data_IF_126106701316
#
_entry.id   IF_126106701316
#
_cell.length_a   1.000
_cell.length_b   1.000
_cell.length_c   1.000
_cell.angle_alpha   90.00
_cell.angle_beta   90.00
_cell.angle_gamma   90.00
#
_symmetry.space_group_name_H-M   'P 1'
#
loop_
_entity.id
_entity.type
_entity.pdbx_description
1 polymer ?
#
# COMPACT_ATOMS: atom_id res chain seq x y z
N UNK A 1 1.76 -12.44 -2.10
CA UNK A 1 2.74 -13.10 -1.37
C UNK A 1 3.64 -12.15 -0.86
N UNK A 2 3.92 -12.29 0.41
CA UNK A 2 4.85 -11.16 1.45
C UNK A 2 5.97 -11.43 0.58
N UNK A 3 6.79 -10.68 1.10
CA UNK A 3 8.57 -10.51 0.62
C UNK A 3 9.48 -11.62 1.07
N UNK A 4 8.89 -12.15 2.54
CA UNK A 4 9.45 -13.23 3.24
C UNK A 4 9.48 -14.67 2.54
N UNK A 5 7.95 -14.67 1.81
CA UNK A 5 7.32 -15.57 1.19
C UNK A 5 7.97 -15.72 0.06
N UNK A 6 8.47 -14.72 -0.98
CA UNK A 6 8.98 -14.78 -1.90
C UNK A 6 10.49 -14.97 -1.58
N UNK A 7 11.31 -14.48 -0.88
CA UNK A 7 12.42 -15.16 -0.33
C UNK A 7 12.54 -16.38 0.16
N UNK A 8 12.23 -16.79 1.04
CA UNK A 8 12.40 -18.55 1.55
C UNK A 8 11.96 -19.62 0.26
N UNK A 9 10.81 -18.96 -0.99
CA UNK A 9 10.73 -19.52 -2.41
C UNK A 9 12.04 -19.68 -3.08
N UNK A 10 12.59 -18.13 -3.18
CA UNK A 10 13.90 -18.22 -3.94
C UNK A 10 15.04 -18.81 -3.40
N UNK A 11 15.20 -18.82 -2.26
CA UNK A 11 16.22 -19.78 -1.73
C UNK A 11 16.35 -20.84 -2.23
N UNK A 12 15.10 -21.67 -2.71
CA UNK A 12 15.91 -22.80 -2.87
C UNK A 12 15.90 -22.86 -4.61
N UNK A 13 15.89 -21.85 -5.25
CA UNK A 13 16.37 -21.60 -6.49
C UNK A 13 18.32 -21.52 -6.10
N UNK A 14 18.76 -22.50 -7.67
CA UNK A 14 20.19 -22.25 -7.71
C UNK A 14 20.52 -20.85 -8.30
N UNK A 15 21.55 -20.92 -7.45
CA UNK A 15 22.35 -19.45 -7.29
C UNK A 15 22.35 -18.76 -8.57
N UNK A 16 22.78 -19.74 -9.77
CA UNK A 16 22.84 -19.11 -11.12
C UNK A 16 21.84 -18.64 -11.54
N UNK A 17 20.41 -18.55 -11.10
CA UNK A 17 19.45 -18.89 -11.78
C UNK A 17 18.40 -17.53 -12.33
N UNK A 18 17.96 -17.24 -13.69
CA UNK A 18 18.34 -16.17 -14.05
C UNK A 18 16.67 -15.18 -13.75
N UNK A 19 15.77 -14.33 -13.39
CA UNK A 19 14.67 -14.62 -12.69
C UNK A 19 13.80 -13.68 -14.02
N UNK A 20 12.59 -14.39 -13.82
CA UNK A 20 11.56 -13.66 -15.10
C UNK A 20 10.56 -13.67 -14.29
N UNK A 21 10.14 -11.83 -14.69
CA UNK A 21 8.64 -12.07 -14.27
C UNK A 21 7.55 -11.99 -14.99
N UNK A 22 6.58 -12.98 -14.97
CA UNK A 22 5.52 -13.05 -15.71
C UNK A 22 4.12 -11.87 -15.32
N UNK A 23 4.36 -10.60 -16.19
CA UNK A 23 2.67 -10.23 -15.77
C UNK A 23 1.50 -10.68 -16.22
N UNK A 24 0.37 -10.46 -15.52
CA UNK A 24 -0.72 -10.70 -15.46
C UNK A 24 -1.05 -9.67 -16.75
N UNK A 25 -1.59 -10.21 -17.98
CA UNK A 25 -1.65 -9.74 -19.36
C UNK A 25 -0.90 -8.60 -20.04
N UNK A 26 0.50 -8.69 -19.77
CA UNK A 26 1.37 -8.07 -20.92
C UNK A 26 1.87 -6.75 -20.56
N UNK A 27 1.77 -6.68 -19.51
CA UNK A 27 2.12 -4.70 -19.25
C UNK A 27 2.86 -5.34 -17.55
N UNK A 28 4.07 -5.00 -17.67
CA UNK A 28 4.97 -4.87 -16.69
C UNK A 28 4.42 -4.30 -15.50
N UNK A 29 4.38 -3.22 -15.97
CA UNK A 29 3.84 -1.92 -15.04
C UNK A 29 2.88 -2.19 -14.01
N UNK A 30 2.13 -3.19 -14.42
CA UNK A 30 0.89 -2.82 -14.08
C UNK A 30 0.91 -4.14 -12.39
N UNK A 31 2.00 -4.89 -12.47
CA UNK A 31 2.35 -6.11 -11.65
C UNK A 31 2.88 -6.02 -9.90
N UNK A 32 1.47 -5.15 -9.39
CA UNK A 32 1.99 -4.87 -7.93
C UNK A 32 2.26 -5.85 -7.01
N UNK A 33 1.69 -7.21 -7.82
CA UNK A 33 1.94 -8.47 -6.47
C UNK A 33 2.26 -9.03 -6.86
N UNK A 34 3.16 -10.12 -6.54
CA UNK A 34 3.94 -11.35 -7.08
C UNK A 34 2.81 -12.43 -5.98
N UNK A 35 2.03 -13.38 -6.81
CA UNK A 35 1.23 -14.16 -6.43
C UNK A 35 1.86 -15.21 -6.05
N UNK A 36 2.80 -16.01 -7.13
CA UNK A 36 3.37 -17.04 -7.21
C UNK A 36 4.75 -16.94 -7.46
N UNK A 37 5.50 -17.98 -7.10
CA UNK A 37 7.29 -18.26 -7.40
C UNK A 37 7.34 -19.52 -7.71
N UNK A 38 7.44 -20.10 -9.17
CA UNK A 38 7.82 -21.22 -10.07
C UNK A 38 8.92 -21.31 -10.32
N UNK A 39 9.66 -22.62 -10.01
CA UNK A 39 10.99 -22.45 -10.11
C UNK A 39 10.96 -24.19 -11.41
N UNK A 40 11.21 -23.48 -12.45
CA UNK A 40 11.09 -25.29 -13.39
C UNK A 40 11.98 -26.35 -13.11
N UNK A 41 11.88 -27.57 -13.25
CA UNK A 41 12.72 -29.00 -12.88
C UNK A 41 13.82 -28.75 -14.01
N UNK A 42 13.42 -28.00 -15.18
CA UNK A 42 13.92 -28.09 -16.65
C UNK A 42 14.62 -26.82 -16.90
N UNK A 43 16.21 -26.57 -17.37
CA UNK A 43 16.27 -25.37 -18.15
C UNK A 43 15.12 -25.00 -18.86
N UNK A 44 15.26 -23.44 -19.11
CA UNK A 44 14.87 -23.31 -20.45
C UNK A 44 15.50 -22.35 -21.35
N UNK A 45 15.13 -22.34 -22.33
CA UNK A 45 15.72 -22.27 -23.12
C UNK A 45 16.22 -20.18 -23.78
N UNK A 46 17.30 -19.77 -23.72
CA UNK A 46 17.63 -18.21 -23.76
C UNK A 46 18.28 -18.31 -25.03
N UNK A 47 17.12 -17.36 -26.10
CA UNK A 47 17.14 -16.66 -26.97
C UNK A 47 17.87 -15.27 -27.03
N UNK A 48 18.87 -14.95 -27.87
CA UNK A 48 19.19 -13.54 -27.69
C UNK A 48 19.08 -13.49 -29.73
N UNK A 49 18.09 -12.51 -29.60
CA UNK A 49 17.99 -11.88 -31.05
C UNK A 49 18.56 -10.98 -31.29
N UNK A 50 19.19 -10.60 -32.23
CA UNK A 50 19.95 -9.40 -32.83
C UNK A 50 19.08 -8.36 -33.61
N UNK A 51 19.04 -7.41 -33.21
CA UNK A 51 18.14 -6.04 -34.21
C UNK A 51 19.07 -5.76 -35.17
N UNK A 52 18.76 -4.93 -36.48
CA UNK A 52 19.49 -4.60 -37.67
C UNK A 52 19.86 -2.97 -37.11
N UNK A 53 19.31 -2.50 -35.64
CA UNK A 53 19.80 -1.35 -34.99
C UNK A 53 20.88 -1.68 -33.84
N UNK A 54 21.22 -3.13 -33.32
CA UNK A 54 22.46 -3.37 -32.75
C UNK A 54 21.99 -3.71 -31.28
N UNK A 55 20.46 -3.58 -31.33
CA UNK A 55 19.93 -3.78 -29.98
C UNK A 55 19.32 -5.44 -29.83
N UNK A 56 19.42 -6.27 -28.70
CA UNK A 56 19.15 -7.28 -28.51
C UNK A 56 18.26 -7.80 -27.91
N UNK A 57 17.51 -8.67 -28.52
CA UNK A 57 16.40 -9.17 -27.81
C UNK A 57 16.35 -10.59 -26.71
N UNK A 58 15.89 -10.63 -25.97
CA UNK A 58 15.98 -11.38 -25.04
C UNK A 58 14.63 -12.50 -24.67
N UNK A 59 14.26 -13.69 -25.43
CA UNK A 59 13.54 -14.55 -25.69
C UNK A 59 13.89 -15.66 -24.31
N UNK A 60 12.54 -15.83 -23.34
CA UNK A 60 13.00 -17.15 -22.61
C UNK A 60 11.59 -18.34 -22.81
N UNK A 61 11.66 -19.28 -23.14
CA UNK A 61 10.57 -20.21 -23.16
C UNK A 61 11.35 -21.75 -22.88
N UNK A 62 9.84 -22.36 -22.25
CA UNK A 62 10.68 -23.70 -22.07
C UNK A 62 10.87 -24.75 -23.09
N UNK A 63 11.38 -25.34 -23.11
CA UNK A 63 12.42 -26.23 -23.88
C UNK A 63 11.19 -27.14 -24.92
N UNK A 64 11.43 -26.38 -25.82
CA UNK A 64 10.75 -26.61 -26.97
C UNK A 64 11.67 -27.31 -28.18
N UNK A 65 11.33 -27.91 -29.32
CA UNK A 65 11.98 -28.77 -30.41
C UNK A 65 12.02 -27.57 -31.54
N UNK A 66 11.73 -26.40 -31.37
CA UNK A 66 11.55 -25.49 -32.19
C UNK A 66 12.27 -24.09 -31.63
N UNK A 67 12.64 -22.87 -32.16
CA UNK A 67 13.54 -21.79 -32.27
C UNK A 67 12.02 -21.26 -32.13
N UNK A 68 12.03 -20.00 -31.58
CA UNK A 68 11.11 -18.61 -31.54
C UNK A 68 11.05 -18.13 -32.82
N UNK A 69 10.07 -17.45 -33.67
CA UNK A 69 9.77 -16.85 -34.72
C UNK A 69 11.22 -15.59 -35.13
N UNK A 70 11.46 -15.72 -35.89
CA UNK A 70 12.81 -14.80 -36.43
C UNK A 70 14.16 -14.88 -36.06
N UNK A 71 14.47 -16.56 -35.29
CA UNK A 71 15.99 -16.46 -34.48
C UNK A 71 16.56 -17.10 -36.15
N UNK A 72 17.56 -16.18 -36.09
CA UNK A 72 18.82 -16.16 -36.95
C UNK A 72 20.01 -16.36 -36.51
N UNK A 73 20.05 -18.18 -37.10
CA UNK A 73 21.05 -19.15 -36.22
C UNK A 73 22.67 -18.06 -36.56
N UNK A 74 22.83 -17.76 -37.72
CA UNK A 74 24.13 -17.24 -37.54
C UNK A 74 24.25 -15.48 -36.85
N UNK A 75 23.37 -15.36 -36.52
CA UNK A 75 23.15 -13.71 -36.04
C UNK A 75 22.82 -14.14 -34.33
N UNK A 76 22.13 -15.19 -34.12
CA UNK A 76 21.24 -15.10 -32.75
C UNK A 76 22.52 -15.99 -32.05
N UNK A 77 22.13 -16.08 -30.57
CA UNK A 77 22.76 -17.13 -29.95
C UNK A 77 21.56 -17.52 -28.70
N UNK A 78 21.71 -18.76 -28.80
CA UNK A 78 20.42 -19.93 -27.90
C UNK A 78 21.52 -20.27 -26.31
N UNK A 79 21.06 -20.35 -25.25
CA UNK A 79 22.24 -21.01 -24.22
C UNK A 79 20.89 -21.13 -23.53
N UNK A 80 20.84 -22.66 -22.40
CA UNK A 80 19.86 -22.94 -21.88
C UNK A 80 20.77 -22.51 -20.20
N UNK A 81 19.57 -21.70 -19.69
CA UNK A 81 19.64 -21.26 -18.28
C UNK A 81 18.51 -21.67 -17.43
N UNK A 82 18.92 -21.71 -16.25
CA UNK A 82 18.04 -21.63 -15.15
C UNK A 82 17.31 -20.61 -14.96
N UNK A 83 16.17 -20.76 -14.50
CA UNK A 83 14.85 -19.46 -14.47
C UNK A 83 14.23 -20.03 -12.94
N UNK A 84 13.84 -18.43 -12.58
CA UNK A 84 12.77 -18.43 -12.02
C UNK A 84 11.75 -17.66 -11.84
N UNK A 85 10.63 -17.86 -11.95
CA UNK A 85 9.43 -17.52 -12.40
C UNK A 85 8.45 -16.63 -11.19
N UNK A 86 8.03 -15.56 -11.34
CA UNK A 86 7.54 -14.74 -10.24
C UNK A 86 6.55 -14.37 -11.57
N UNK A 87 5.40 -14.69 -10.80
CA UNK A 87 3.90 -14.97 -11.35
C UNK A 87 2.87 -13.93 -10.71
N UNK A 88 2.34 -12.67 -11.21
CA UNK A 88 1.46 -11.67 -10.70
C UNK A 88 0.17 -12.58 -10.85
N UNK A 89 -0.42 -13.19 -11.47
CA UNK A 89 -1.08 -13.74 -11.78
C UNK A 89 -2.00 -15.45 -11.65
N UNK A 90 -2.39 -16.12 -10.93
CA UNK A 90 -2.32 -17.97 -11.06
C UNK A 90 -2.55 -18.24 -12.53
N UNK A 91 -3.77 -17.31 -13.18
CA UNK A 91 -4.46 -17.51 -14.75
C UNK A 91 -2.84 -17.28 -15.52
N UNK A 92 -2.44 -16.58 -15.84
CA UNK A 92 -0.99 -16.27 -16.49
C UNK A 92 -0.47 -17.60 -16.48
N UNK A 93 -0.08 -18.62 -15.50
CA UNK A 93 0.60 -19.47 -15.35
C UNK A 93 0.08 -20.79 -16.40
N UNK A 94 -1.47 -20.75 -16.96
CA UNK A 94 -2.30 -21.64 -17.32
C UNK A 94 -1.96 -21.33 -19.12
N UNK A 95 -1.72 -19.81 -19.11
CA UNK A 95 -1.93 -19.20 -20.64
C UNK A 95 -0.72 -18.84 -21.20
N UNK A 96 0.97 -18.90 -20.56
CA UNK A 96 1.76 -18.19 -20.48
C UNK A 96 2.78 -19.17 -20.94
N UNK A 97 2.32 -20.02 -21.32
CA UNK A 97 3.42 -21.45 -22.39
C UNK A 97 3.18 -21.15 -24.05
N UNK A 98 2.21 -20.17 -24.51
CA UNK A 98 2.01 -19.96 -26.04
C UNK A 98 2.86 -18.46 -26.14
N UNK A 99 2.89 -17.38 -25.15
CA UNK A 99 3.09 -16.00 -25.71
C UNK A 99 4.46 -15.84 -24.75
N UNK A 100 5.46 -15.23 -25.81
CA UNK A 100 6.93 -14.72 -25.29
C UNK A 100 6.95 -13.33 -24.29
N UNK A 101 7.15 -13.73 -22.77
CA UNK A 101 6.78 -12.51 -21.99
C UNK A 101 7.91 -11.12 -22.71
N UNK A 102 7.52 -10.30 -22.69
CA UNK A 102 8.43 -8.78 -22.93
C UNK A 102 9.07 -8.86 -21.93
N UNK A 103 10.19 -8.41 -21.94
CA UNK A 103 11.78 -7.92 -20.66
C UNK A 103 11.65 -6.44 -20.96
N UNK A 104 11.87 -5.82 -19.99
CA UNK A 104 12.19 -4.73 -19.99
C UNK A 104 13.11 -4.43 -18.33
N UNK A 105 14.09 -4.02 -18.18
CA UNK A 105 14.25 -3.73 -17.01
C UNK A 105 13.86 -2.21 -16.46
N UNK A 106 12.53 -2.37 -15.92
CA UNK A 106 12.07 -0.58 -14.97
C UNK A 106 13.12 -0.15 -14.34
N UNK A 107 13.52 0.62 -14.78
CA UNK A 107 14.19 1.93 -14.67
C UNK A 107 13.41 2.89 -13.84
N UNK A 108 13.97 2.84 -12.87
CA UNK A 108 12.66 3.81 -11.74
C UNK A 108 13.16 5.09 -12.27
N UNK A 109 13.88 5.73 -12.71
CA UNK A 109 14.23 6.91 -13.04
C UNK A 109 13.57 7.29 -14.90
N UNK A 110 13.28 5.80 -15.08
CA UNK A 110 12.12 6.25 -16.69
C UNK A 110 11.07 5.91 -16.82
N UNK A 111 10.23 5.15 -15.38
CA UNK A 111 9.28 5.25 -15.01
C UNK A 111 8.36 6.99 -14.52
N UNK A 112 9.89 7.41 -13.93
CA UNK A 112 9.57 8.71 -13.11
C UNK A 112 9.55 9.64 -14.45
N UNK A 113 10.51 9.64 -15.42
CA UNK A 113 10.50 10.51 -16.71
C UNK A 113 9.31 10.35 -17.44
N UNK A 114 8.40 9.08 -18.04
CA UNK A 114 7.53 8.66 -18.19
C UNK A 114 6.34 9.83 -17.73
N UNK A 115 6.02 9.63 -16.33
CA UNK A 115 5.20 9.62 -15.65
C UNK A 115 4.91 11.31 -15.34
N UNK A 116 6.08 11.70 -15.42
CA UNK A 116 6.76 13.33 -15.66
C UNK A 116 6.14 14.10 -17.08
N UNK A 117 6.52 13.20 -18.18
CA UNK A 117 6.03 13.58 -19.21
C UNK A 117 4.22 13.53 -19.89
N UNK A 118 4.15 12.36 -19.38
CA UNK A 118 2.64 12.05 -19.27
C UNK A 118 1.56 13.47 -18.34
N UNK A 119 2.19 13.87 -17.26
CA UNK A 119 1.38 14.90 -16.18
C UNK A 119 1.75 16.24 -17.55
N UNK A 120 2.81 16.51 -18.51
CA UNK A 120 3.01 17.72 -19.16
C UNK A 120 2.11 17.45 -20.50
N UNK A 121 1.57 16.20 -21.07
CA UNK A 121 0.80 16.08 -22.05
C UNK A 121 -0.59 16.47 -21.29
N UNK A 122 -0.83 16.04 -19.85
CA UNK A 122 -2.56 15.85 -19.39
C UNK A 122 -2.16 17.53 -18.99
N UNK A 123 -1.26 18.83 -19.05
CA UNK A 123 -1.58 19.79 -18.94
C UNK A 123 -1.49 20.85 -20.02
N UNK A 124 -1.22 19.98 -21.13
CA UNK A 124 -1.08 20.62 -22.52
C UNK A 124 -2.57 20.62 -23.03
N UNK A 125 -3.27 19.38 -22.96
CA UNK A 125 -4.74 18.92 -23.66
C UNK A 125 -6.01 19.56 -22.36
N UNK A 126 -5.24 20.18 -21.41
CA UNK A 126 -5.91 21.26 -20.45
C UNK A 126 -6.82 19.93 -19.58
N UNK A 127 -6.25 18.42 -19.65
CA UNK A 127 -6.71 17.76 -18.05
C UNK A 127 -6.25 18.02 -16.68
N UNK A 128 -5.38 18.96 -16.62
CA UNK A 128 -4.71 19.71 -15.60
C UNK A 128 -4.58 20.64 -15.70
N UNK A 129 -4.81 21.85 -14.53
CA UNK A 129 -5.37 22.94 -14.73
C UNK A 129 -4.24 23.68 -13.28
N UNK A 130 -4.15 24.94 -13.91
CA UNK A 130 -3.55 25.95 -13.23
C UNK A 130 -3.99 26.09 -11.56
N UNK A 131 -3.33 26.43 -10.42
CA UNK A 131 -4.66 27.26 -9.53
C UNK A 131 -4.96 28.36 -10.11
N UNK A 132 -4.73 29.06 -10.21
CA UNK A 132 -5.38 30.31 -11.08
C UNK A 132 -6.85 30.16 -12.10
N UNK A 133 -6.40 28.85 -13.13
CA UNK A 133 -7.94 28.49 -13.83
C UNK A 133 -8.16 27.86 -12.93
N UNK A 134 -8.09 26.75 -12.28
CA UNK A 134 -9.28 25.46 -10.91
C UNK A 134 -10.15 26.71 -10.02
N UNK A 135 -9.66 27.82 -9.95
CA UNK A 135 -10.33 28.34 -8.67
C UNK A 135 -11.46 29.07 -9.64
N UNK A 136 -10.74 30.30 -10.89
CA UNK A 136 -11.74 30.49 -11.63
C UNK A 136 -12.79 29.88 -12.06
N UNK A 137 -12.50 28.56 -12.57
CA UNK A 137 -13.49 27.33 -13.02
C UNK A 137 -14.67 26.76 -11.78
N UNK A 138 -13.96 27.05 -10.63
CA UNK A 138 -14.64 26.89 -9.14
C UNK A 138 -15.48 27.97 -8.43
N UNK A 139 -15.08 28.71 -8.93
CA UNK A 139 -15.68 30.28 -8.31
C UNK A 139 -15.28 30.40 -7.27
N UNK A 140 -13.77 29.71 -6.55
CA UNK A 140 -13.58 29.75 -4.88
C UNK A 140 -12.46 30.71 -5.13
N UNK A 141 -12.01 31.38 -3.49
CA UNK A 141 -11.05 31.84 -3.06
C UNK A 141 -9.47 31.10 -2.60
N UNK A 142 -8.88 31.65 -2.63
CA UNK A 142 -7.44 30.93 -2.71
C UNK A 142 -7.77 30.23 -0.72
N UNK A 143 -8.09 31.14 0.24
CA UNK A 143 -8.31 30.57 1.05
C UNK A 143 -9.22 29.53 1.19
N UNK A 144 -10.68 29.05 0.39
CA UNK A 144 -11.30 28.20 0.31
C UNK A 144 -10.83 27.06 -0.18
N UNK A 145 -10.14 26.89 -1.23
CA UNK A 145 -8.78 26.29 -1.96
C UNK A 145 -8.11 25.75 -1.08
N UNK A 146 -7.60 26.31 -0.52
CA UNK A 146 -6.88 25.91 0.91
C UNK A 146 -7.06 24.90 1.71
N UNK A 147 -8.47 25.54 2.09
CA UNK A 147 -9.20 24.29 3.13
C UNK A 147 -9.73 23.20 2.11
N UNK A 148 -10.08 23.26 0.92
CA UNK A 148 -10.63 22.19 0.26
C UNK A 148 -9.49 21.43 -0.02
N UNK A 149 -8.06 21.57 -0.02
CA UNK A 149 -7.11 20.56 -0.01
C UNK A 149 -6.77 20.07 1.28
N UNK A 150 -6.69 20.98 2.69
CA UNK A 150 -6.67 20.36 3.65
C UNK A 150 -7.55 19.26 4.04
N UNK A 151 -8.99 19.17 4.16
CA UNK A 151 -10.00 18.92 4.23
C UNK A 151 -9.90 17.43 3.04
N UNK A 152 -9.17 17.27 2.14
CA UNK A 152 -9.20 16.39 1.13
C UNK A 152 -10.09 16.10 -0.03
N UNK A 153 -10.75 17.11 0.08
CA UNK A 153 -11.90 17.16 -1.06
C UNK A 153 -11.64 17.65 -2.36
N UNK A 154 -10.36 18.09 -2.56
CA UNK A 154 -9.80 18.23 -3.91
C UNK A 154 -7.59 18.01 -3.53
N UNK A 155 -7.35 17.44 -4.63
CA UNK A 155 -5.90 17.30 -4.58
C UNK A 155 -5.28 17.66 -5.84
N UNK A 156 -3.75 18.18 -6.01
CA UNK A 156 -3.08 18.57 -6.69
C UNK A 156 -2.07 17.50 -7.00
N UNK A 157 -1.40 17.37 -7.79
CA UNK A 157 -0.52 16.80 -8.58
C UNK A 157 0.96 17.91 -8.70
N UNK A 158 1.82 17.48 -8.77
CA UNK A 158 3.17 18.44 -8.97
C UNK A 158 3.68 18.38 -10.37
N UNK A 159 3.78 19.01 -11.37
CA UNK A 159 4.18 18.90 -12.35
C UNK A 159 4.99 20.42 -12.87
N UNK A 160 6.26 19.87 -12.94
CA UNK A 160 7.68 20.94 -13.06
C UNK A 160 7.95 22.00 -11.55
N UNK A 161 7.61 21.34 -10.26
CA UNK A 161 7.87 21.67 -9.04
C UNK A 161 6.42 23.04 -8.72
N UNK A 162 5.15 23.06 -9.32
CA UNK A 162 3.86 24.07 -9.71
C UNK A 162 2.51 22.65 -9.35
N UNK A 163 1.91 23.37 -8.63
CA UNK A 163 0.53 22.28 -8.27
C UNK A 163 -0.10 22.61 -9.50
N UNK A 164 -0.65 21.29 -10.08
CA UNK A 164 -1.53 21.44 -10.72
C UNK A 164 -3.10 20.40 -10.97
N UNK A 165 -3.96 20.85 -11.23
CA UNK A 165 -5.16 20.28 -10.30
C UNK A 165 -5.96 19.89 -11.51
N UNK A 166 -6.53 18.37 -11.51
CA UNK A 166 -7.36 17.92 -12.06
C UNK A 166 -8.55 18.39 -12.84
N UNK A 167 -8.88 18.62 -14.00
CA UNK A 167 -10.11 19.45 -14.43
C UNK A 167 -11.31 19.53 -13.99
N UNK A 168 -11.62 17.55 -14.03
CA UNK A 168 -12.54 16.99 -13.54
C UNK A 168 -12.99 17.08 -12.39
N UNK A 169 -12.68 18.03 -10.89
CA UNK A 169 -12.94 18.00 -10.05
C UNK A 169 -13.41 19.67 -9.60
N UNK A 170 -13.33 20.48 -10.96
CA UNK A 170 -14.29 21.84 -11.16
C UNK A 170 -15.55 21.65 -12.12
N UNK A 171 -15.40 20.00 -12.49
CA UNK A 171 -16.52 19.78 -14.37
C UNK A 171 -17.54 19.72 -13.57
N UNK A 172 -18.50 20.66 -13.58
CA UNK A 172 -20.46 20.69 -13.31
C UNK A 172 -21.16 20.10 -14.22
N UNK A 173 -20.43 18.94 -14.92
CA UNK A 173 -21.11 18.14 -15.55
C UNK A 173 -21.50 17.00 -14.06
N UNK A 174 -20.37 16.73 -13.44
CA UNK A 174 -20.33 15.68 -12.36
C UNK A 174 -21.21 16.10 -11.08
N UNK A 175 -21.42 14.79 -10.39
CA UNK A 175 -21.50 15.48 -9.29
C UNK A 175 -20.54 15.24 -8.03
N UNK A 176 -19.89 16.96 -8.11
CA UNK A 176 -19.22 17.44 -7.45
C UNK A 176 -19.30 17.02 -6.40
N UNK A 177 -20.40 17.15 -5.60
CA UNK A 177 -20.47 16.61 -3.39
C UNK A 177 -20.15 15.39 -3.40
N UNK A 178 -20.50 14.51 -4.04
CA UNK A 178 -20.40 13.00 -4.35
C UNK A 178 -18.97 12.55 -4.62
N UNK A 179 -18.22 13.59 -5.93
CA UNK A 179 -16.93 13.25 -6.32
C UNK A 179 -16.17 14.03 -5.20
N UNK A 180 -16.22 15.04 -4.23
CA UNK A 180 -15.16 15.16 -3.07
C UNK A 180 -15.48 14.53 -2.28
N UNK A 181 -16.61 13.97 -1.97
CA UNK A 181 -17.33 12.85 -0.60
C UNK A 181 -15.40 11.50 -1.31
N UNK A 182 -15.74 11.20 -2.23
CA UNK A 182 -15.14 9.67 -2.83
C UNK A 182 -13.46 10.54 -2.86
N UNK A 183 -13.03 11.52 -3.07
CA UNK A 183 -11.78 12.10 -3.00
C UNK A 183 -11.48 12.27 -1.80
N UNK A 184 -12.22 12.49 -0.82
CA UNK A 184 -11.90 13.06 0.76
C UNK A 184 -11.64 11.00 0.83
N UNK A 185 -12.02 10.44 0.82
CA UNK A 185 -11.97 8.78 0.98
C UNK A 185 -10.54 8.26 0.90
N UNK A 186 -10.18 9.06 -0.78
CA UNK A 186 -8.89 8.87 -0.84
C UNK A 186 -7.59 9.35 -0.46
N UNK A 187 -7.93 9.87 0.29
CA UNK A 187 -6.68 11.08 0.91
C UNK A 187 -5.60 10.01 1.51
N UNK A 188 -5.67 8.61 1.96
CA UNK A 188 -4.06 8.16 2.77
C UNK A 188 -3.57 8.03 1.48
N UNK A 189 -4.38 7.70 -0.09
CA UNK A 189 -3.15 7.48 -1.56
C UNK A 189 -1.99 8.98 -1.69
N UNK A 190 -1.31 8.71 -2.51
CA UNK A 190 -0.60 9.70 -3.10
C UNK A 190 -1.64 10.44 -3.90
N UNK A 191 -1.96 11.75 -4.59
CA UNK A 191 -2.15 12.48 -5.55
C UNK A 191 -2.35 11.75 -6.66
N UNK A 192 -1.44 10.79 -7.33
CA UNK A 192 -0.97 10.14 -8.27
C UNK A 192 -2.22 9.31 -8.60
N UNK A 193 -2.32 8.72 -7.62
CA UNK A 193 -2.52 6.84 -7.26
C UNK A 193 -4.30 7.25 -7.14
N UNK A 194 -4.66 8.38 -6.67
CA UNK A 194 -6.24 8.99 -6.45
C UNK A 194 -6.86 9.63 -7.75
N UNK A 195 -5.38 9.91 -8.98
CA UNK A 195 -5.84 10.35 -10.09
C UNK A 195 -6.67 9.14 -11.04
N UNK A 196 -5.23 8.36 -11.04
CA UNK A 196 -5.25 7.32 -11.48
C UNK A 196 -6.64 6.44 -11.40
N UNK A 197 -6.82 5.89 -10.40
CA UNK A 197 -8.36 4.92 -9.67
C UNK A 197 -9.26 6.00 -10.10
N UNK A 198 -9.73 7.41 -10.28
CA UNK A 198 -10.32 7.79 -10.57
C UNK A 198 -10.88 8.22 -11.90
N UNK A 199 -9.60 8.01 -12.84
CA UNK A 199 -9.85 8.06 -14.40
C UNK A 199 -9.84 6.29 -15.18
N UNK A 200 -9.48 5.87 -14.35
CA UNK A 200 -9.16 4.40 -14.91
C UNK A 200 -10.45 3.71 -14.94
N UNK A 201 -10.78 2.59 -15.98
CA UNK A 201 -11.31 1.35 -15.86
C UNK A 201 -10.57 0.66 -14.38
N UNK A 202 -11.72 0.01 -13.71
CA UNK A 202 -11.34 -0.63 -12.57
C UNK A 202 -12.40 -1.91 -12.51
N UNK A 203 -11.69 -3.25 -12.37
CA UNK A 203 -12.16 -4.15 -12.76
C UNK A 203 -13.25 -4.81 -11.31
N UNK A 204 -12.69 -4.34 -10.13
CA UNK A 204 -13.40 -4.58 -8.85
C UNK A 204 -15.40 -3.81 -9.14
N UNK A 205 -14.94 -2.67 -9.49
CA UNK A 205 -16.35 -1.83 -9.90
C UNK A 205 -16.80 -2.19 -11.31
N UNK A 206 -16.54 -3.61 -11.86
CA UNK A 206 -16.97 -4.06 -13.07
C UNK A 206 -16.75 -3.63 -14.63
N UNK A 207 -15.53 -2.90 -14.60
CA UNK A 207 -14.48 -2.64 -15.29
C UNK A 207 -14.98 -1.34 -15.89
N UNK A 208 -16.13 -0.13 -14.83
CA UNK A 208 -16.55 0.72 -15.07
C UNK A 208 -15.24 1.97 -14.66
N UNK A 209 -15.51 3.68 -14.79
CA UNK A 209 -14.59 4.16 -14.69
C UNK A 209 -15.22 4.79 -13.42
N UNK A 210 -14.61 5.09 -11.99
CA UNK A 210 -15.46 5.49 -10.85
C UNK A 210 -16.04 7.04 -10.76
N UNK A 211 -15.71 7.88 -11.28
CA UNK A 211 -16.07 8.93 -12.14
C UNK A 211 -17.90 8.82 -12.94
N UNK A 212 -18.24 7.77 -13.00
CA UNK A 212 -19.08 7.54 -14.11
C UNK A 212 -20.36 6.56 -12.97
N UNK A 213 -19.55 6.19 -12.27
CA UNK A 213 -20.31 5.88 -11.24
C UNK A 213 -21.28 6.41 -10.04
N UNK A 214 -21.01 8.18 -10.34
CA UNK A 214 -21.31 9.02 -9.23
C UNK A 214 -22.68 9.55 -8.85
N UNK A 215 -23.50 9.33 -10.41
CA UNK A 215 -25.21 9.73 -10.94
C UNK A 215 -25.63 8.80 -10.17
N UNK A 216 -25.71 7.55 -10.28
CA UNK A 216 -26.91 6.38 -9.61
C UNK A 216 -25.96 6.34 -8.17
N UNK A 217 -27.12 5.86 -6.86
CA UNK A 217 -26.99 5.84 -6.06
C UNK A 217 -26.20 4.53 -5.46
N UNK A 218 -27.11 3.38 -6.28
CA UNK A 218 -26.19 1.84 -6.02
C UNK A 218 -25.08 2.25 -6.37
N UNK A 219 -24.42 2.44 -7.15
CA UNK A 219 -23.15 2.81 -7.68
C UNK A 219 -21.90 3.63 -6.90
N UNK A 220 -22.91 4.44 -6.15
CA UNK A 220 -22.18 5.54 -5.19
C UNK A 220 -21.57 5.11 -4.49
N UNK A 221 -22.59 3.78 -3.61
CA UNK A 221 -22.60 3.58 -2.41
C UNK A 221 -21.64 2.13 -2.75
N UNK A 222 -21.65 1.86 -3.89
CA UNK A 222 -20.25 0.53 -4.32
C UNK A 222 -19.01 1.09 -4.30
N UNK A 223 -19.21 2.45 -5.16
CA UNK A 223 -18.04 2.73 -4.77
C UNK A 223 -16.94 2.93 -3.87
N UNK A 224 -17.82 4.08 -3.05
CA UNK A 224 -17.57 4.56 -1.59
C UNK A 224 -17.19 3.35 -0.57
N UNK A 225 -17.80 1.96 -0.67
CA UNK A 225 -17.23 1.22 -0.28
C UNK A 225 -15.83 0.47 -0.88
N UNK A 226 -15.72 0.32 -2.07
CA UNK A 226 -14.36 -0.26 -2.56
C UNK A 226 -13.31 1.12 -2.27
N UNK A 227 -13.51 2.33 -2.58
CA UNK A 227 -12.94 3.46 -2.10
C UNK A 227 -12.24 3.64 -0.83
N UNK A 228 -12.97 3.01 0.18
CA UNK A 228 -12.69 3.09 1.96
C UNK A 228 -11.51 1.36 1.60
N UNK A 229 -11.94 0.14 0.81
CA UNK A 229 -10.81 -0.82 1.59
C UNK A 229 -9.45 -0.32 0.44
N UNK A 230 -9.83 -0.23 -0.96
CA UNK A 230 -8.95 0.63 -1.70
C UNK A 230 -7.66 1.73 -1.07
N UNK A 231 -8.31 3.13 0.04
CA UNK A 231 -7.71 3.89 0.58
C UNK A 231 -7.08 2.71 1.83
N UNK A 232 -7.50 1.70 2.14
CA UNK A 232 -6.51 1.57 3.24
C UNK A 232 -5.63 0.79 3.04
N UNK A 233 -5.18 0.13 2.25
CA UNK A 233 -3.68 0.13 1.48
C UNK A 233 -2.81 0.90 1.60
N UNK A 234 -3.00 1.91 1.44
CA UNK A 234 -2.04 3.21 1.76
C UNK A 234 -1.81 3.48 3.38
N UNK A 235 -2.42 2.98 3.90
CA UNK A 235 -1.93 3.44 5.19
C UNK A 235 -2.12 1.98 6.41
N UNK A 236 -0.90 1.94 7.16
CA UNK A 236 -0.91 0.62 8.13
C UNK A 236 -0.90 1.55 9.36
N UNK A 237 -1.47 0.93 10.34
CA UNK A 237 -1.01 1.12 11.85
C UNK A 237 -0.54 -0.20 12.47
N UNK A 238 0.51 0.54 12.96
CA UNK A 238 1.47 -0.51 14.08
C UNK A 238 1.23 -0.61 15.03
N UNK A 239 1.43 -1.35 16.10
CA UNK A 239 1.42 -1.78 17.16
C UNK A 239 2.84 -2.32 17.90
N UNK A 240 3.70 -1.17 18.30
CA UNK A 240 5.06 -2.20 19.16
C UNK A 240 4.71 -2.01 20.59
N UNK A 241 5.35 -2.84 21.05
CA UNK A 241 5.22 -3.08 22.05
C UNK A 241 6.41 -3.58 22.73
N UNK A 242 7.21 -2.94 24.06
CA UNK A 242 8.04 -2.88 24.81
C UNK A 242 8.28 -3.18 25.69
N UNK A 243 9.37 -3.61 26.67
CA UNK A 243 9.84 -4.60 28.04
C UNK A 243 10.57 -2.84 28.60
N UNK A 244 9.41 -2.32 29.55
CA UNK A 244 9.77 -1.02 29.94
C UNK A 244 10.97 -0.79 30.83
N UNK A 245 11.31 -1.74 31.49
CA UNK A 245 12.17 -2.19 32.53
C UNK A 245 14.06 -2.07 31.95
N UNK A 246 13.40 -2.51 30.30
CA UNK A 246 15.04 -2.70 29.15
C UNK A 246 15.16 -1.82 28.59
N UNK A 247 14.43 -0.51 28.50
CA UNK A 247 14.61 0.25 27.62
C UNK A 247 15.04 2.10 27.48
N UNK A 248 15.68 1.72 29.07
CA UNK A 248 16.49 3.40 29.21
C UNK A 248 17.67 3.53 28.77
N UNK A 249 18.37 2.80 27.63
CA UNK A 249 19.82 3.42 27.24
C UNK A 249 20.08 2.82 26.00
N UNK A 250 19.10 3.06 24.71
CA UNK A 250 19.74 3.19 23.26
C UNK A 250 18.73 3.43 22.10
N UNK A 251 19.04 3.40 21.28
CA UNK A 251 17.93 4.34 20.25
C UNK A 251 17.47 3.05 19.48
N UNK A 252 17.62 1.72 20.10
CA UNK A 252 17.83 0.60 18.89
C UNK A 252 17.17 -0.16 19.70
N UNK A 253 16.13 -0.38 20.59
CA UNK A 253 15.51 -1.31 21.51
C UNK A 253 14.73 -2.30 20.72
N UNK A 254 14.60 -3.33 19.96
CA UNK A 254 13.89 -4.19 19.31
C UNK A 254 12.60 -4.20 19.86
N UNK A 255 11.31 -4.30 19.44
CA UNK A 255 10.36 -4.13 20.05
C UNK A 255 10.44 -5.79 20.11
N UNK A 256 9.59 -5.95 21.76
CA UNK A 256 9.17 -7.66 22.26
C UNK A 256 7.61 -8.04 21.42
N UNK A 257 6.98 -6.85 20.75
CA UNK A 257 5.62 -7.97 19.75
C UNK A 257 5.99 -6.72 18.90
N UNK A 258 5.63 -6.83 17.56
CA UNK A 258 4.78 -6.01 16.63
C UNK A 258 3.61 -6.46 16.34
N UNK A 259 2.59 -6.08 15.91
CA UNK A 259 1.17 -6.30 15.16
C UNK A 259 0.96 -5.01 14.33
N UNK A 260 0.28 -5.01 13.18
CA UNK A 260 -0.11 -4.14 12.11
C UNK A 260 -1.33 -4.78 11.29
N UNK A 261 -2.29 -3.57 10.81
CA UNK A 261 -3.25 -3.85 10.18
C UNK A 261 -3.28 -2.71 8.99
N UNK A 262 -3.47 -3.09 7.80
CA UNK A 262 -4.18 -1.80 6.39
C UNK A 262 -5.37 -1.52 7.23
N UNK A 263 -5.48 0.09 7.33
CA UNK A 263 -6.57 0.45 8.14
C UNK A 263 -6.52 2.38 7.39
N UNK A 264 -7.70 2.49 7.41
CA UNK A 264 -7.86 4.01 6.78
C UNK A 264 -7.72 4.90 7.96
N UNK A 265 -6.45 5.44 8.29
CA UNK A 265 -6.18 6.55 9.49
C UNK A 265 -7.17 7.56 10.04
N UNK A 266 -8.25 8.01 9.10
CA UNK A 266 -9.09 8.89 10.00
C UNK A 266 -10.43 7.80 10.88
N UNK A 267 -10.05 6.38 10.58
CA UNK A 267 -10.62 5.60 11.57
C UNK A 267 -9.76 6.35 13.02
N UNK A 268 -10.95 6.10 14.07
CA UNK A 268 -10.74 5.99 15.33
C UNK A 268 -9.53 5.46 16.21
N UNK A 269 -8.25 6.26 16.58
CA UNK A 269 -7.01 5.49 16.47
C UNK A 269 -7.31 4.19 17.47
N UNK A 270 -7.88 4.21 18.67
CA UNK A 270 -8.19 2.68 19.41
C UNK A 270 -8.61 1.83 18.75
N UNK A 271 -9.63 1.95 17.83
CA UNK A 271 -10.19 1.49 17.05
C UNK A 271 -8.83 0.81 15.80
N UNK A 272 -8.05 1.48 15.35
CA UNK A 272 -7.10 0.93 14.71
C UNK A 272 -5.94 0.03 15.25
N UNK A 273 -5.74 0.50 16.75
CA UNK A 273 -5.11 -0.24 17.03
C UNK A 273 -5.47 -1.72 17.92
N UNK A 274 -6.89 -1.93 17.91
CA UNK A 274 -7.36 -2.83 18.34
C UNK A 274 -7.18 -3.89 17.04
N UNK A 275 -8.01 -3.05 15.88
CA UNK A 275 -7.99 -4.28 14.89
C UNK A 275 -6.64 -4.34 14.57
N UNK A 276 -5.05 -4.02 14.53
CA UNK A 276 -3.95 -4.16 14.41
C UNK A 276 -3.49 -5.60 15.45
N UNK A 277 -3.50 -5.30 16.64
CA UNK A 277 -3.59 -6.50 17.61
C UNK A 277 -4.58 -8.00 17.55
N UNK A 278 -5.99 -7.21 16.92
CA UNK A 278 -6.33 -8.67 16.37
C UNK A 278 -6.15 -9.16 15.06
N UNK A 279 -5.70 -8.41 14.02
CA UNK A 279 -5.62 -9.16 13.03
C UNK A 279 -4.27 -10.43 12.67
N UNK A 280 -4.58 -11.08 12.05
CA UNK A 280 -3.72 -12.39 12.24
C UNK A 280 -2.69 -12.39 11.38
N UNK A 281 -2.54 -10.70 10.59
CA UNK A 281 -1.59 -10.89 9.38
C UNK A 281 -0.18 -10.52 9.86
N UNK A 282 -0.02 -9.12 10.28
CA UNK A 282 1.43 -8.72 10.55
C UNK A 282 1.74 -8.85 11.85
N UNK A 283 1.94 -9.66 12.08
CA UNK A 283 2.88 -10.06 14.15
C UNK A 283 3.83 -10.56 13.65
N UNK A 284 4.65 -10.03 14.89
CA UNK A 284 6.09 -10.62 15.15
C UNK A 284 6.96 -10.29 16.44
N UNK A 285 7.37 -11.69 17.24
CA UNK A 285 7.17 -12.60 16.68
C UNK A 285 5.70 -13.69 16.61
N UNK A 286 5.99 -14.66 15.92
CA UNK A 286 4.76 -15.64 15.69
C UNK A 286 4.03 -16.31 16.85
N UNK A 287 5.34 -16.31 17.71
CA UNK A 287 4.98 -16.64 19.01
C UNK A 287 4.50 -15.57 19.87
N UNK A 288 3.63 -15.77 20.81
CA UNK A 288 3.21 -14.45 21.22
C UNK A 288 3.33 -14.45 23.13
N UNK A 289 4.67 -13.05 23.09
CA UNK A 289 5.10 -13.43 24.32
C UNK A 289 4.34 -13.23 25.58
N UNK A 290 4.45 -13.70 26.54
CA UNK A 290 4.27 -13.13 27.78
C UNK A 290 3.88 -11.61 28.02
N UNK A 291 3.72 -11.22 28.46
CA UNK A 291 3.14 -9.52 28.93
C UNK A 291 4.28 -9.67 30.18
N UNK A 292 5.40 -8.57 30.35
CA UNK A 292 6.23 -7.95 31.39
C UNK A 292 5.43 -7.74 32.70
N UNK A 293 6.03 -7.13 34.21
CA UNK A 293 5.59 -6.65 34.70
C UNK A 293 5.38 -5.17 34.21
N UNK A 294 6.19 -4.16 33.83
CA UNK A 294 5.76 -2.85 32.77
C UNK A 294 6.20 -3.11 31.52
N UNK A 295 5.11 -2.66 30.46
CA UNK A 295 4.68 -2.66 29.15
C UNK A 295 4.63 -1.35 28.50
N UNK A 296 5.73 -0.88 27.50
CA UNK A 296 5.21 0.09 27.22
C UNK A 296 4.53 -0.14 25.91
N UNK A 297 3.83 0.75 25.41
CA UNK A 297 3.45 0.73 23.63
C UNK A 297 2.77 1.54 22.99
N UNK A 298 3.86 1.54 21.55
CA UNK A 298 3.91 2.57 20.54
C UNK A 298 2.52 2.36 19.29
N UNK A 299 1.59 3.46 19.27
CA UNK A 299 1.09 3.26 18.24
C UNK A 299 1.08 4.06 17.05
N UNK A 300 2.08 3.62 15.93
CA UNK A 300 2.15 3.95 15.11
C UNK A 300 1.70 4.36 13.63
N UNK A 301 1.48 5.10 12.84
CA UNK A 301 1.00 4.83 11.05
C UNK A 301 2.16 5.15 10.54
N UNK A 302 2.64 3.58 9.71
CA UNK A 302 2.85 4.01 8.31
C UNK A 302 2.06 4.48 7.52
N UNK A 303 2.72 5.36 6.29
CA UNK A 303 1.84 5.97 5.30
C UNK A 303 2.85 5.22 3.82
N UNK A 304 1.86 4.87 3.07
CA UNK A 304 2.56 4.02 1.99
C UNK A 304 3.42 5.64 0.95
N UNK A 305 4.37 5.08 0.40
CA UNK A 305 5.33 6.13 -0.35
C UNK A 305 6.22 6.98 0.79
N UNK A 306 6.04 7.21 2.13
CA UNK A 306 6.70 8.08 3.52
C UNK A 306 8.05 6.97 3.62
N UNK A 307 8.61 7.96 3.96
CA UNK A 307 9.70 7.45 4.67
C UNK A 307 9.44 7.62 6.83
N UNK A 308 9.63 6.74 7.57
CA UNK A 308 9.57 6.97 8.95
C UNK A 308 7.88 6.48 9.59
N UNK A 309 7.74 6.05 10.69
CA UNK A 309 6.52 5.95 10.48
C UNK A 309 6.18 7.41 11.88
N UNK A 310 5.00 7.17 11.87
CA UNK A 310 4.62 8.76 13.02
C UNK A 310 4.13 8.26 14.10
N UNK A 311 4.39 8.75 15.53
CA UNK A 311 4.03 8.10 16.46
C UNK A 311 2.80 8.98 16.88
N UNK A 312 1.62 8.28 17.14
CA UNK A 312 0.67 9.00 17.04
C UNK A 312 0.00 8.82 19.05
N UNK A 313 0.12 7.41 19.57
CA UNK A 313 -0.01 7.68 20.84
C UNK A 313 1.29 6.31 22.00
N UNK A 314 1.64 6.74 22.78
CA UNK A 314 2.47 6.23 23.50
C UNK A 314 1.39 5.60 24.94
N UNK A 315 1.87 4.18 25.30
CA UNK A 315 1.07 4.00 26.81
C UNK A 315 2.42 3.12 27.81
N UNK A 316 1.80 3.19 28.88
CA UNK A 316 2.79 2.66 29.95
C UNK A 316 1.71 2.04 30.34
N UNK A 317 2.21 0.73 30.75
CA UNK A 317 0.54 -0.24 31.18
C UNK A 317 1.64 -0.65 32.81
N UNK A 318 0.92 -1.13 33.87
CA UNK A 318 1.98 -1.67 34.92
C UNK A 318 0.82 -2.60 35.25
N UNK A 319 1.31 -3.90 34.98
CA UNK A 319 0.59 -4.81 35.75
C UNK A 319 1.06 -6.01 36.74
N UNK A 320 0.20 -6.28 38.07
CA UNK A 320 0.02 -6.16 39.72
C UNK A 320 -0.60 -7.49 38.99
N UNK A 321 -0.26 -8.83 39.22
CA UNK A 321 -0.96 -9.77 38.97
C UNK A 321 -2.64 -9.92 38.22
N UNK A 322 -3.59 -9.38 38.33
CA UNK A 322 -4.46 -9.43 37.41
C UNK A 322 -5.51 -7.76 37.28
N UNK A 323 -4.27 -7.00 37.78
CA UNK A 323 -4.67 -5.75 38.35
C UNK A 323 -4.22 -4.61 37.21
N UNK A 324 -4.26 -4.27 36.10
CA UNK A 324 -3.40 -3.66 35.22
C UNK A 324 -3.96 -1.93 35.29
N UNK A 325 -2.64 -1.00 35.67
CA UNK A 325 -2.97 0.59 35.28
C UNK A 325 -2.29 1.01 33.85
N UNK A 326 -2.70 1.77 33.35
CA UNK A 326 -2.40 2.22 32.13
C UNK A 326 -2.63 3.81 31.83
N UNK A 327 -1.05 4.16 31.85
CA UNK A 327 -0.95 5.41 31.15
C UNK A 327 -0.64 5.69 30.05
N UNK A 328 -1.81 6.64 29.58
CA UNK A 328 -1.85 6.97 28.03
C UNK A 328 -1.33 8.35 28.21
N UNK A 329 -0.70 8.72 26.35
CA UNK A 329 0.09 9.80 26.41
C UNK A 329 -0.44 9.86 24.68
N UNK A 330 -0.80 11.05 24.10
CA UNK A 330 -1.22 11.31 22.48
C UNK A 330 -0.34 12.20 22.53
N UNK A 331 0.56 12.37 21.01
CA UNK A 331 1.01 13.18 20.46
C UNK A 331 0.93 14.64 20.40
N UNK A 332 -0.55 14.43 19.68
CA UNK A 332 -1.23 15.51 19.54
C UNK A 332 -1.93 16.54 20.65
N UNK A 333 -1.15 16.79 22.36
CA UNK A 333 -0.98 17.55 23.27
C UNK A 333 -0.51 17.42 25.01
N UNK A 334 -0.42 18.48 25.04
CA UNK A 334 0.15 18.66 26.68
C UNK A 334 -0.81 18.05 27.72
N UNK A 335 -1.50 17.43 27.52
CA UNK A 335 -2.49 17.10 28.18
C UNK A 335 -1.75 15.71 29.31
N UNK A 336 -2.49 15.84 30.65
CA UNK A 336 -1.73 15.20 31.81
C UNK A 336 -2.01 13.58 30.90
N UNK A 337 -1.03 12.69 31.55
CA UNK A 337 -1.21 11.68 31.32
C UNK A 337 -2.58 10.85 31.90
N UNK A 338 -3.38 10.11 31.29
CA UNK A 338 -4.83 9.84 31.83
C UNK A 338 -4.56 8.23 32.55
N UNK A 339 -4.55 7.55 33.54
CA UNK A 339 -4.26 7.07 34.42
C UNK A 339 -5.99 6.36 34.63
N UNK A 340 -6.17 4.98 33.63
CA UNK A 340 -7.26 3.84 33.78
C UNK A 340 -6.50 3.01 34.54
N UNK A 341 -6.95 1.86 35.31
CA UNK A 341 -7.88 0.35 36.29
C UNK A 341 -8.23 -0.40 35.92
N UNK A 342 -7.62 -1.48 35.04
CA UNK A 342 -8.58 -2.43 34.53
C UNK A 342 -8.48 -3.93 35.12
N UNK A 343 -8.83 -4.85 35.35
CA UNK A 343 -9.01 -6.31 35.90
C UNK A 343 -8.76 -6.97 34.66
N UNK A 344 -8.17 -7.54 34.00
CA UNK A 344 -7.98 -8.48 33.73
C UNK A 344 -8.15 -10.28 33.78
N UNK A 345 -8.51 -11.00 32.58
CA UNK A 345 -9.25 -12.19 32.91
C UNK A 345 -8.26 -13.12 33.52
N UNK A 346 -7.05 -13.65 33.20
CA UNK A 346 -5.80 -13.98 33.64
C UNK A 346 -4.61 -13.20 34.50
N UNK A 347 -4.12 -14.12 35.09
CA UNK A 347 -3.43 -13.86 35.91
C UNK A 347 -2.15 -13.56 35.47
N UNK A 348 -1.59 -14.56 34.28
CA UNK A 348 -0.16 -14.56 32.89
C UNK A 348 -0.70 -13.90 32.13
N UNK A 349 -0.97 -12.77 31.58
CA UNK A 349 -1.58 -12.50 30.00
C UNK A 349 -0.82 -12.47 28.98
N UNK A 350 -0.95 -12.72 28.37
CA UNK A 350 0.10 -12.61 26.66
C UNK A 350 -0.11 -11.10 26.38
N UNK A 351 1.30 -10.41 25.87
CA UNK A 351 1.15 -9.14 25.06
C UNK A 351 0.05 -9.08 24.27
N UNK A 352 -1.20 -9.58 23.42
CA UNK A 352 -2.25 -9.52 23.13
C UNK A 352 -3.39 -9.12 23.97
N UNK A 353 -3.08 -10.13 25.14
CA UNK A 353 -4.49 -10.30 25.83
C UNK A 353 -4.37 -8.89 26.74
N UNK A 354 -3.43 -8.46 27.31
CA UNK A 354 -2.98 -7.03 27.31
C UNK A 354 -3.62 -6.08 26.76
N UNK A 355 -2.69 -6.07 25.32
CA UNK A 355 -3.19 -4.96 24.58
C UNK A 355 -4.71 -5.23 24.09
N UNK A 356 -4.97 -6.08 23.62
CA UNK A 356 -6.71 -6.52 23.43
C UNK A 356 -7.12 -5.80 24.50
N UNK A 357 -7.42 -6.04 26.11
CA UNK A 357 -8.15 -5.32 27.24
C UNK A 357 -8.02 -3.84 26.83
N UNK A 358 -6.82 -3.42 26.82
CA UNK A 358 -6.55 -1.30 26.96
C UNK A 358 -7.11 -1.26 26.31
N UNK A 359 -6.84 -1.72 24.51
CA UNK A 359 -7.51 -0.66 23.33
C UNK A 359 -9.18 -1.24 23.53
N UNK A 360 -9.74 -2.12 23.74
CA UNK A 360 -10.70 -2.38 23.71
C UNK A 360 -11.43 -1.43 25.12
N UNK A 361 -10.75 -0.97 26.13
CA UNK A 361 -11.34 -0.12 27.11
C UNK A 361 -11.39 1.37 26.48
N UNK A 362 -10.51 2.10 26.15
CA UNK A 362 -9.94 3.27 24.90
C UNK A 362 -10.92 3.38 24.01
N UNK A 363 -11.32 2.27 23.23
CA UNK A 363 -11.99 2.47 22.34
C UNK A 363 -13.48 2.69 22.83
N UNK A 364 -13.64 2.18 23.88
CA UNK A 364 -15.01 2.22 25.02
C UNK A 364 -15.05 3.41 25.62
N UNK A 365 -14.29 4.53 25.87
CA UNK A 365 -14.04 5.23 26.54
C UNK A 365 -14.28 6.24 25.64
N UNK A 366 -13.35 6.37 24.17
CA UNK A 366 -13.66 7.63 23.30
C UNK A 366 -14.58 7.22 22.43
N UNK A 367 -15.99 6.44 22.65
CA UNK A 367 -17.30 6.33 22.36
C UNK A 367 -18.12 7.19 23.41
N UNK A 368 -17.53 7.01 24.65
CA UNK A 368 -18.70 7.97 26.19
C UNK A 368 -18.67 9.22 26.03
N UNK A 369 -17.60 9.58 25.33
CA UNK A 369 -16.77 11.35 25.52
C UNK A 369 -17.11 11.83 24.47
N UNK A 370 -18.42 11.26 23.42
CA UNK A 370 -18.60 11.81 22.31
C UNK A 370 -20.85 12.11 22.25
N UNK A 371 -21.17 13.04 23.26
CA UNK A 371 -22.75 12.38 23.69
C UNK A 371 -22.62 13.82 24.26
#
# INVERSE_FOLDING_TARGET
>A
MNIDQVLRRLRRAPNDSTVLLLPAYGVVSECEIVRAVSIPRRPWVHEQHRRADGQVDHLFHPWAEAWTEGFDGPADQASLERVVILVADEESLKHGIADAAPKGRISMEELRAAEAQNHHEMRASSQLLTEEDFRARLGVSRKRLANMLEEGSVFALNVDRASAFPAFLCNKTLDLKRLWAVARILVPAPPTSRLDLLTRQCGALGGRVPLELLEDDRDYHSLRRFAKGWASEFSRTVVKCYDAEQSDSTPQVEPLYTCATEIDPRCLLWKRALDAVRSPGYRFPHEIPRAPSTLRIHVERATAGESGDVLEARLVCELSGRNLRVLVTTVDGDEPAIVHKLKLATKRPSVTDLCDAVFSMLKKLARGQTT
#
